data_IF_662947649986
#
_entry.id   IF_662947649986
#
_cell.length_a   1.000
_cell.length_b   1.000
_cell.length_c   1.000
_cell.angle_alpha   90.00
_cell.angle_beta   90.00
_cell.angle_gamma   90.00
#
_symmetry.space_group_name_H-M   'P 1'
#
loop_
_entity.id
_entity.type
_entity.pdbx_description
1 polymer ?
#
# COMPACT_ATOMS: atom_id res chain seq x y z
N UNK A 1 -13.40 -38.20 -7.96
CA UNK A 1 -13.19 -36.90 -8.23
C UNK A 1 -13.83 -35.69 -7.85
N UNK A 2 -13.75 -34.92 -6.94
CA UNK A 2 -14.40 -33.72 -7.00
C UNK A 2 -13.80 -32.37 -6.31
N UNK A 3 -12.26 -32.26 -7.31
CA UNK A 3 -10.94 -31.22 -6.59
C UNK A 3 -11.35 -30.03 -7.63
N UNK A 4 -12.98 -29.58 -7.93
CA UNK A 4 -12.39 -28.74 -9.18
C UNK A 4 -13.71 -27.67 -8.38
N UNK A 5 -14.14 -27.52 -7.24
CA UNK A 5 -14.39 -26.35 -6.54
C UNK A 5 -13.96 -25.51 -5.89
N UNK A 6 -13.03 -25.57 -5.44
CA UNK A 6 -11.87 -25.11 -4.54
C UNK A 6 -10.70 -24.04 -5.92
N UNK A 7 -11.31 -23.58 -6.88
CA UNK A 7 -11.01 -22.50 -7.85
C UNK A 7 -11.94 -21.18 -7.89
N UNK A 8 -11.98 -20.48 -6.76
CA UNK A 8 -12.51 -18.69 -6.37
C UNK A 8 -12.35 -17.92 -4.87
N UNK A 9 -11.30 -18.67 -4.09
CA UNK A 9 -11.24 -17.74 -3.17
C UNK A 9 -9.04 -17.82 -2.93
N UNK A 10 -8.71 -17.31 -4.11
CA UNK A 10 -6.91 -16.50 -4.17
C UNK A 10 -7.96 -15.39 -3.87
N UNK A 11 -8.49 -14.81 -2.82
CA UNK A 11 -8.12 -13.37 -1.56
C UNK A 11 -6.61 -13.99 -1.43
N UNK A 12 -6.14 -13.57 -2.53
CA UNK A 12 -4.80 -13.32 -2.27
C UNK A 12 -4.27 -12.43 -0.98
N UNK A 13 -3.60 -13.15 0.05
CA UNK A 13 -3.55 -12.46 1.50
C UNK A 13 -2.99 -11.26 1.31
N UNK A 14 -3.89 -10.26 0.88
CA UNK A 14 -3.75 -8.78 0.73
C UNK A 14 -3.61 -7.99 2.25
N UNK A 15 -2.14 -8.53 2.54
CA UNK A 15 -1.91 -7.88 4.31
C UNK A 15 -2.88 -6.72 4.24
N UNK A 16 -3.31 -6.80 5.66
CA UNK A 16 -4.65 -5.72 5.58
C UNK A 16 -3.35 -4.59 5.93
N UNK A 17 -3.29 -3.42 5.34
CA UNK A 17 -2.90 -2.41 5.25
C UNK A 17 -3.02 -1.79 6.97
N UNK A 18 -2.15 -1.23 7.76
CA UNK A 18 -1.98 -0.78 8.97
C UNK A 18 -2.84 -0.01 8.96
N UNK A 19 -3.50 0.77 10.05
CA UNK A 19 -3.73 2.07 10.44
C UNK A 19 -3.04 3.02 10.26
N UNK A 20 -1.74 2.75 10.52
CA UNK A 20 -0.60 4.00 10.43
C UNK A 20 -0.01 4.40 9.14
N UNK A 21 0.13 3.19 8.40
CA UNK A 21 0.25 3.16 7.21
C UNK A 21 -0.59 3.73 6.29
N UNK A 22 -2.02 3.16 6.37
CA UNK A 22 -3.30 3.94 5.96
C UNK A 22 -3.31 5.66 6.17
N UNK A 23 -3.40 5.81 7.07
CA UNK A 23 -3.54 7.35 7.76
C UNK A 23 -1.84 8.15 6.77
N UNK A 24 -0.63 7.61 6.42
CA UNK A 24 0.30 8.18 5.82
C UNK A 24 -0.01 8.59 4.25
N UNK A 25 -0.62 7.67 4.02
CA UNK A 25 -1.12 7.32 2.41
C UNK A 25 -2.24 8.69 2.58
N UNK A 26 -2.86 8.76 3.29
CA UNK A 26 -4.08 9.92 3.32
C UNK A 26 -3.53 10.83 3.01
N UNK A 27 -2.66 11.07 4.07
CA UNK A 27 -2.28 12.78 4.29
C UNK A 27 -1.11 13.07 3.44
N UNK A 28 -0.36 11.78 2.42
CA UNK A 28 0.24 12.11 1.14
C UNK A 28 -0.86 12.62 -0.08
N UNK A 29 -1.78 11.67 0.55
CA UNK A 29 -2.80 11.86 -1.34
C UNK A 29 -3.22 13.30 -0.98
N UNK A 30 -3.99 14.04 0.72
CA UNK A 30 -4.55 14.92 0.54
C UNK A 30 -3.70 16.68 -0.03
N UNK A 31 -2.11 16.64 0.70
CA UNK A 31 -1.10 17.22 -0.08
C UNK A 31 -1.13 16.98 -1.43
N UNK A 32 -1.25 16.43 -1.96
CA UNK A 32 -1.26 16.39 -3.46
C UNK A 32 -2.29 16.50 -4.02
N UNK A 33 -3.81 16.53 -3.53
CA UNK A 33 -4.99 17.38 -3.83
C UNK A 33 -4.58 19.29 -3.62
N UNK A 34 -4.32 19.48 -2.16
CA UNK A 34 -4.47 20.74 -1.85
C UNK A 34 -3.08 21.15 -2.65
N UNK A 35 -2.29 20.80 -3.03
CA UNK A 35 -0.86 21.53 -3.94
C UNK A 35 -0.63 20.49 -4.86
N UNK A 36 -1.00 20.44 -6.06
CA UNK A 36 -0.81 19.37 -7.23
C UNK A 36 0.82 19.43 -7.16
N UNK A 37 1.37 20.60 -7.40
CA UNK A 37 3.49 20.53 -7.33
C UNK A 37 3.78 19.85 -6.06
N UNK A 38 3.08 19.21 -5.11
CA UNK A 38 3.64 18.33 -4.31
C UNK A 38 2.86 16.82 -4.32
N UNK A 39 1.99 16.77 -5.18
CA UNK A 39 1.50 15.44 -5.70
C UNK A 39 2.41 14.35 -6.18
N UNK A 40 2.46 13.40 -5.00
CA UNK A 40 3.49 12.05 -4.83
C UNK A 40 3.00 11.19 -5.82
N UNK A 41 3.85 10.56 -6.45
CA UNK A 41 3.54 9.20 -7.66
C UNK A 41 3.39 7.69 -6.75
N UNK A 42 3.02 6.98 -7.05
CA UNK A 42 3.21 5.74 -6.39
C UNK A 42 3.86 5.17 -5.57
N UNK A 43 5.38 5.55 -6.60
CA UNK A 43 6.64 5.08 -6.01
C UNK A 43 7.31 6.33 -5.27
N UNK A 44 7.19 7.30 -5.01
CA UNK A 44 7.47 8.20 -4.29
C UNK A 44 6.73 8.36 -3.07
N UNK A 45 5.41 7.74 -3.05
CA UNK A 45 4.34 7.69 -1.75
C UNK A 45 5.24 6.15 -0.87
N UNK A 46 5.69 5.58 -1.70
CA UNK A 46 6.45 3.77 -1.45
C UNK A 46 7.69 4.42 -0.81
N UNK A 47 8.69 5.30 -1.57
CA UNK A 47 9.73 5.59 -0.70
C UNK A 47 10.04 6.66 0.26
N UNK A 48 8.93 7.19 0.84
CA UNK A 48 8.40 8.27 1.80
C UNK A 48 8.01 6.60 3.18
N UNK A 49 7.21 5.44 2.86
CA UNK A 49 7.01 4.91 3.98
C UNK A 49 8.28 3.79 3.81
N UNK A 50 9.26 3.45 3.19
CA UNK A 50 10.49 3.14 3.31
C UNK A 50 11.29 3.86 4.29
N UNK A 51 11.31 5.26 3.78
CA UNK A 51 11.94 5.91 4.50
C UNK A 51 11.39 5.90 6.72
N UNK A 52 10.29 5.85 6.97
CA UNK A 52 9.65 5.64 7.86
C UNK A 52 10.03 4.36 8.85
N UNK A 53 10.45 3.56 7.86
CA UNK A 53 10.22 2.16 8.26
C UNK A 53 11.97 2.09 8.50
N UNK A 54 13.06 2.90 7.97
CA UNK A 54 14.18 2.98 8.39
C UNK A 54 14.44 4.11 9.77
N UNK A 55 13.43 4.60 10.11
CA UNK A 55 13.23 5.47 11.24
C UNK A 55 12.42 4.49 12.42
N UNK A 56 12.13 2.73 11.75
CA UNK A 56 11.86 1.96 12.91
C UNK A 56 10.05 2.72 13.44
N UNK A 57 9.44 3.91 12.73
CA UNK A 57 8.32 4.63 12.82
C UNK A 57 6.84 3.15 12.36
N UNK A 58 7.67 2.26 11.61
CA UNK A 58 6.55 1.57 10.74
C UNK A 58 7.40 0.21 10.55
N UNK A 59 7.19 -0.92 10.83
CA UNK A 59 7.60 -2.01 10.97
C UNK A 59 7.74 -2.89 9.43
N UNK A 60 8.60 -3.39 8.81
CA UNK A 60 8.50 -3.72 7.57
C UNK A 60 7.61 -4.26 7.02
N UNK A 61 7.31 -5.48 7.95
CA UNK A 61 5.84 -6.24 7.90
C UNK A 61 4.81 -5.82 7.40
N UNK A 62 4.08 -4.36 7.84
CA UNK A 62 3.12 -3.90 7.05
C UNK A 62 3.81 -2.24 5.71
N UNK A 63 4.39 -2.78 5.23
CA UNK A 63 4.57 -2.33 3.84
C UNK A 63 4.10 -2.92 2.62
N UNK A 64 2.77 -2.22 2.39
CA UNK A 64 1.66 -2.80 1.07
C UNK A 64 3.01 -3.10 0.24
N UNK A 65 2.68 -3.66 -1.12
CA UNK A 65 3.29 -4.50 -2.20
C UNK A 65 2.47 -3.45 -3.25
N UNK A 66 3.52 -3.09 -3.99
CA UNK A 66 2.98 -2.18 -5.27
C UNK A 66 2.64 -2.79 -6.23
N UNK A 67 1.63 -3.28 -6.78
CA UNK A 67 0.94 -3.37 -8.10
C UNK A 67 0.22 -3.04 -8.72
N UNK A 68 0.54 -3.00 -10.25
CA UNK A 68 -0.60 -2.23 -11.36
C UNK A 68 -1.46 -3.32 -11.47
N UNK A 69 -2.93 -2.93 -11.78
CA UNK A 69 -4.09 -3.18 -12.41
C UNK A 69 -4.12 -3.01 -13.51
N UNK A 70 -4.15 -4.05 -14.04
CA UNK A 70 -4.07 -4.09 -15.83
C UNK A 70 -5.32 -4.98 -15.89
N UNK A 71 -6.49 -3.95 -16.90
CA UNK A 71 -7.91 -4.05 -17.08
C UNK A 71 -7.71 -5.01 -18.26
#
# INVERSE_FOLDING_TARGET
>A
ALLESLKVNQKDLTKRITKQVKKLFTTMFHIGITNSRLKMNVNEMHKEVLKKVSKEEIFKDNIPKISTITN
#
